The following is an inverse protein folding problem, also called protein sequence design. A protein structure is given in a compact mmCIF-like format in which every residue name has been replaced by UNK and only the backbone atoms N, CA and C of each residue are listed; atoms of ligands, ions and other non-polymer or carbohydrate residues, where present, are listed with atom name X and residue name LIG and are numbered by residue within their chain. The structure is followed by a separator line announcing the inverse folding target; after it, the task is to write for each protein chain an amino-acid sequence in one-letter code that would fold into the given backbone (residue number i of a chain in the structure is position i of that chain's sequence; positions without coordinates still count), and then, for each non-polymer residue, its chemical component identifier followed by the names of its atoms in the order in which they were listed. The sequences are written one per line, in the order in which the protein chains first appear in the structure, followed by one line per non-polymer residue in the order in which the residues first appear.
data_IF_088296111080
#
_entry.id   IF_088296111080
#
_cell.length_a   1.000
_cell.length_b   1.000
_cell.length_c   1.000
_cell.angle_alpha   90.00
_cell.angle_beta   90.00
_cell.angle_gamma   90.00
#
_symmetry.space_group_name_H-M   'P 1'
#
loop_
_entity.id
_entity.type
_entity.pdbx_description
1 polymer ?
#
# COMPACT_ATOMS: atom_id res chain seq x y z
N UNK A 1 1.59 -51.78 -5.46
CA UNK A 1 2.56 -50.24 -4.94
C UNK A 1 3.29 -49.08 -5.08
N UNK A 2 4.58 -49.65 -5.44
CA UNK A 2 5.38 -48.53 -5.59
C UNK A 2 5.26 -47.63 -6.52
N UNK A 3 4.60 -48.22 -7.87
CA UNK A 3 4.62 -47.20 -8.88
C UNK A 3 3.53 -46.26 -8.73
N UNK A 4 2.47 -46.16 -8.02
CA UNK A 4 1.32 -45.42 -8.05
C UNK A 4 2.10 -44.32 -6.84
N UNK A 5 2.69 -44.52 -5.61
CA UNK A 5 3.37 -43.78 -4.62
C UNK A 5 4.33 -42.61 -5.47
N UNK A 6 4.70 -43.25 -6.36
CA UNK A 6 5.67 -42.63 -7.39
C UNK A 6 4.98 -40.79 -8.13
N UNK A 7 3.88 -41.73 -8.87
CA UNK A 7 3.32 -41.17 -9.50
C UNK A 7 2.53 -39.83 -8.91
N UNK A 8 1.71 -40.39 -8.19
CA UNK A 8 1.30 -39.61 -7.14
C UNK A 8 2.21 -38.41 -6.51
N UNK A 9 3.16 -38.65 -6.13
CA UNK A 9 4.19 -37.69 -5.65
C UNK A 9 5.13 -36.79 -6.82
N UNK A 10 5.08 -37.59 -7.88
CA UNK A 10 5.57 -36.29 -9.03
C UNK A 10 4.45 -35.32 -9.36
N UNK A 11 2.96 -35.78 -9.40
CA UNK A 11 1.62 -35.06 -9.46
C UNK A 11 1.85 -34.00 -8.04
N UNK A 12 2.04 -34.18 -7.09
CA UNK A 12 1.71 -33.42 -5.90
C UNK A 12 3.11 -32.07 -6.23
N UNK A 13 4.52 -32.52 -6.44
CA UNK A 13 5.66 -31.63 -6.97
C UNK A 13 5.18 -30.93 -8.20
N UNK A 14 4.70 -31.58 -9.08
CA UNK A 14 4.20 -30.70 -10.24
C UNK A 14 2.87 -29.63 -9.72
N UNK A 15 2.20 -29.96 -8.87
CA UNK A 15 1.09 -29.08 -8.46
C UNK A 15 2.20 -27.90 -7.18
N UNK A 16 3.04 -28.65 -6.88
CA UNK A 16 3.74 -27.26 -5.95
C UNK A 16 4.13 -26.55 -6.77
N UNK A 17 4.75 -27.30 -8.26
CA UNK A 17 4.95 -26.12 -9.27
C UNK A 17 4.46 -24.81 -9.72
N UNK A 18 3.51 -25.70 -10.29
CA UNK A 18 2.37 -24.52 -10.64
C UNK A 18 1.85 -23.42 -9.81
N UNK A 19 1.86 -23.91 -8.76
CA UNK A 19 1.64 -22.87 -7.53
C UNK A 19 3.06 -22.04 -6.94
N UNK A 20 3.57 -21.29 -8.12
CA UNK A 20 4.84 -20.40 -7.82
C UNK A 20 3.88 -19.43 -7.78
N UNK A 21 3.22 -18.94 -6.95
CA UNK A 21 2.52 -17.58 -7.03
C UNK A 21 3.64 -16.86 -7.66
N UNK A 22 4.22 -16.19 -8.40
CA UNK A 22 4.98 -15.14 -9.00
C UNK A 22 4.77 -14.00 -8.07
N UNK A 23 6.10 -14.33 -7.19
CA UNK A 23 6.12 -12.97 -6.26
C UNK A 23 6.39 -11.52 -6.91
N UNK A 24 4.66 -10.51 -6.52
CA UNK A 24 4.62 -9.37 -7.73
C UNK A 24 5.91 -8.78 -7.06
N UNK A 25 6.62 -8.04 -8.40
CA UNK A 25 7.47 -7.34 -8.62
C UNK A 25 7.73 -5.92 -8.00
N UNK A 26 8.43 -6.17 -6.86
CA UNK A 26 8.94 -4.78 -6.07
C UNK A 26 9.80 -4.56 -5.99
N UNK A 27 9.88 -3.42 -6.17
CA UNK A 27 11.33 -2.65 -5.87
C UNK A 27 11.33 -1.08 -4.65
N UNK A 28 12.14 -1.71 -3.93
CA UNK A 28 12.13 -0.92 -2.41
C UNK A 28 13.31 -0.20 -2.10
N UNK A 29 13.94 1.36 -2.25
CA UNK A 29 14.49 1.67 -1.43
C UNK A 29 14.97 1.93 -0.29
N UNK A 30 15.78 2.31 0.54
CA UNK A 30 15.71 2.75 1.98
C UNK A 30 16.55 3.65 1.65
N UNK A 31 16.45 4.65 3.06
CA UNK A 31 17.72 5.69 3.89
C UNK A 31 18.34 4.93 4.84
N UNK A 32 19.40 5.28 4.34
CA UNK A 32 20.53 5.38 5.27
C UNK A 32 20.44 4.93 7.06
N UNK A 33 19.57 5.39 7.18
CA UNK A 33 18.84 5.47 8.72
C UNK A 33 17.58 4.67 9.29
N UNK A 34 17.15 4.09 7.95
CA UNK A 34 16.10 3.26 7.93
C UNK A 34 14.45 3.82 8.00
N UNK A 35 14.50 4.99 8.51
CA UNK A 35 13.78 5.69 8.68
C UNK A 35 12.70 6.47 7.75
N UNK A 36 13.09 5.79 6.24
CA UNK A 36 12.28 6.26 4.74
C UNK A 36 12.33 5.14 4.08
N UNK A 37 11.06 4.85 3.52
CA UNK A 37 11.13 3.33 2.31
C UNK A 37 10.30 3.63 1.58
N UNK A 38 10.98 3.66 0.14
CA UNK A 38 9.88 4.29 -0.98
C UNK A 38 10.28 3.67 -2.56
N UNK A 39 9.53 3.31 -3.64
CA UNK A 39 9.36 2.36 -4.64
C UNK A 39 8.36 1.96 -5.10
N UNK A 40 8.42 0.92 -5.74
CA UNK A 40 7.46 0.57 -6.80
C UNK A 40 6.78 -0.90 -6.86
N UNK A 41 5.39 -1.18 -6.82
CA UNK A 41 4.97 -2.48 -6.77
C UNK A 41 4.01 -2.82 -7.79
N UNK A 42 4.32 -3.35 -8.58
CA UNK A 42 3.22 -4.29 -9.41
C UNK A 42 2.47 -4.82 -9.20
N UNK A 43 1.16 -4.27 -9.14
CA UNK A 43 0.11 -4.39 -8.62
C UNK A 43 -1.10 -5.13 -9.50
N UNK A 44 -0.68 -5.05 -11.12
CA UNK A 44 -0.90 -5.99 -12.06
C UNK A 44 0.22 -5.52 -13.12
N UNK A 45 0.13 -6.59 -13.92
CA UNK A 45 1.22 -6.92 -14.92
C UNK A 45 1.31 -6.09 -15.40
N UNK A 46 2.35 -5.36 -15.66
CA UNK A 46 3.01 -4.01 -16.20
C UNK A 46 2.39 -2.27 -15.69
N UNK A 47 1.87 -2.54 -14.67
CA UNK A 47 1.28 -1.48 -13.79
C UNK A 47 1.53 -1.45 -12.37
N UNK A 48 2.46 -0.74 -12.11
CA UNK A 48 3.25 -0.10 -10.97
C UNK A 48 2.40 1.03 -10.22
N UNK A 49 2.16 0.63 -8.70
CA UNK A 49 1.85 2.03 -8.09
C UNK A 49 3.09 2.14 -7.23
N UNK A 50 3.50 3.84 -7.18
CA UNK A 50 4.19 4.44 -6.46
C UNK A 50 3.90 4.41 -5.01
N UNK A 51 5.24 4.28 -3.84
CA UNK A 51 4.68 4.49 -2.64
C UNK A 51 6.12 4.97 -1.73
N UNK A 52 5.89 5.59 -0.34
CA UNK A 52 6.61 6.38 0.17
C UNK A 52 6.17 6.14 1.26
N UNK A 53 7.18 5.28 2.36
CA UNK A 53 6.62 5.47 3.68
C UNK A 53 7.94 5.97 4.54
N UNK A 54 7.25 6.58 5.50
CA UNK A 54 7.96 7.69 6.89
C UNK A 54 7.97 6.44 8.35
N UNK A 55 8.96 5.99 8.64
CA UNK A 55 9.12 5.67 9.88
C UNK A 55 9.00 6.55 11.09
N UNK A 56 7.92 7.26 11.93
CA UNK A 56 8.11 7.66 12.81
C UNK A 56 9.17 7.55 14.27
N UNK A 57 9.80 8.64 14.52
CA UNK A 57 11.17 8.56 15.71
C UNK A 57 10.30 8.30 16.83
N UNK A 58 9.03 8.78 16.93
CA UNK A 58 8.35 8.81 18.45
C UNK A 58 7.32 7.15 18.40
N UNK A 59 7.73 6.62 17.24
CA UNK A 59 6.92 5.00 17.45
C UNK A 59 7.56 4.72 18.29
N UNK A 60 6.83 3.92 19.78
CA UNK A 60 7.06 3.05 20.63
C UNK A 60 6.14 1.94 20.88
N UNK A 61 5.92 1.06 20.19
CA UNK A 61 4.62 0.53 20.43
C UNK A 61 4.73 -0.49 21.47
N UNK A 62 3.75 -0.62 22.50
CA UNK A 62 3.70 -1.27 24.05
C UNK A 62 2.15 -1.79 23.89
N UNK A 63 2.30 -3.28 24.60
CA UNK A 63 1.39 -3.70 24.75
C UNK A 63 -0.30 -3.48 25.47
N UNK A 64 -1.10 -3.12 24.32
CA UNK A 64 -2.55 -2.43 24.87
C UNK A 64 -2.63 -1.12 23.91
N UNK A 65 -1.47 -0.70 23.23
CA UNK A 65 -1.36 0.57 22.46
C UNK A 65 -0.44 0.25 21.54
N UNK A 66 -0.76 0.06 20.48
CA UNK A 66 -0.19 -0.60 19.70
C UNK A 66 -0.35 0.68 18.54
N UNK A 67 1.45 1.64 18.00
CA UNK A 67 1.50 2.74 17.04
C UNK A 67 0.95 2.16 15.67
N UNK A 68 -0.06 3.37 15.52
CA UNK A 68 -1.14 3.28 14.01
C UNK A 68 -0.10 3.53 13.14
N UNK A 69 -0.45 3.33 12.01
CA UNK A 69 0.12 3.83 10.70
C UNK A 69 -0.87 4.41 9.78
N UNK A 70 -0.63 5.55 9.10
CA UNK A 70 -1.58 6.44 8.14
C UNK A 70 -1.07 6.15 6.73
N UNK A 71 -2.59 5.05 6.07
CA UNK A 71 -2.38 5.05 4.76
C UNK A 71 -2.71 6.55 3.49
N UNK A 72 -2.57 6.90 3.15
CA UNK A 72 -2.92 8.22 2.28
C UNK A 72 -2.62 8.37 1.10
N UNK A 73 -3.58 8.20 -0.02
CA UNK A 73 -3.79 7.61 -1.20
C UNK A 73 -4.32 8.80 -2.03
N UNK A 74 -3.73 9.08 -3.10
CA UNK A 74 -4.33 10.71 -3.68
C UNK A 74 -5.21 9.58 -4.78
N UNK A 75 -6.03 10.35 -5.41
CA UNK A 75 -6.61 10.75 -6.49
C UNK A 75 -7.21 11.66 -7.10
N UNK A 76 -7.34 12.71 -8.55
CA UNK A 76 -6.19 12.28 -9.26
C UNK A 76 -5.32 13.22 -8.55
N UNK A 77 -3.72 13.22 -7.97
CA UNK A 77 -3.06 14.06 -7.17
C UNK A 77 -1.56 12.91 -7.16
N UNK A 78 -0.57 13.75 -7.03
CA UNK A 78 0.38 13.23 -6.77
C UNK A 78 0.64 13.02 -4.69
N UNK A 79 1.38 12.07 -4.49
CA UNK A 79 1.76 11.58 -3.43
C UNK A 79 2.08 12.75 -2.56
N UNK A 80 3.00 13.83 -3.29
CA UNK A 80 3.63 14.94 -2.81
C UNK A 80 2.69 15.90 -2.20
N UNK A 81 1.43 16.05 -2.77
CA UNK A 81 0.61 17.12 -2.05
C UNK A 81 0.47 16.70 -0.77
N UNK A 82 0.19 15.33 -0.73
CA UNK A 82 -0.53 14.86 0.84
C UNK A 82 1.19 14.97 1.93
N UNK A 83 2.14 14.37 1.36
CA UNK A 83 3.61 14.91 2.22
C UNK A 83 3.64 16.41 1.96
N UNK A 84 4.26 16.82 1.20
CA UNK A 84 4.90 18.19 1.62
C UNK A 84 3.63 19.36 1.46
N UNK A 85 2.74 19.10 1.33
CA UNK A 85 1.23 20.42 1.62
C UNK A 85 0.97 19.84 2.82
N UNK A 86 0.50 18.65 3.00
CA UNK A 86 -0.39 17.90 4.09
C UNK A 86 0.55 17.87 5.29
N UNK A 87 0.85 16.46 5.48
CA UNK A 87 0.93 15.93 7.00
C UNK A 87 2.21 15.42 6.96
N UNK A 88 3.53 15.31 5.93
CA UNK A 88 4.15 15.14 5.69
C UNK A 88 5.48 15.96 6.72
N UNK A 89 6.61 15.49 6.70
CA UNK A 89 8.03 15.51 7.32
C UNK A 89 8.34 16.80 6.81
N UNK A 90 8.16 17.63 5.87
CA UNK A 90 8.89 18.62 5.28
C UNK A 90 7.81 19.22 4.24
N UNK A 91 7.52 20.65 4.28
CA UNK A 91 7.08 21.61 3.77
C UNK A 91 7.73 21.00 1.86
N UNK A 92 6.94 22.03 1.44
CA UNK A 92 7.26 22.63 -0.26
C UNK A 92 8.85 23.16 -0.14
N UNK A 93 9.29 23.85 0.84
CA UNK A 93 10.87 24.11 0.73
C UNK A 93 11.70 23.84 1.25
N UNK A 94 11.23 22.20 1.32
CA UNK A 94 11.70 21.48 2.04
C UNK A 94 12.07 21.40 4.04
N UNK A 95 11.77 22.28 4.05
CA UNK A 95 12.14 22.66 5.48
C UNK A 95 11.39 21.78 6.58
N UNK A 96 11.89 21.44 7.78
CA UNK A 96 10.82 20.69 8.43
C UNK A 96 9.40 21.26 8.96
N UNK A 97 8.13 20.19 9.02
CA UNK A 97 6.96 20.72 9.05
C UNK A 97 6.26 20.48 10.36
N UNK A 98 6.48 21.55 11.41
CA UNK A 98 6.00 21.45 12.81
C UNK A 98 4.85 20.81 13.23
N UNK A 99 3.86 20.43 12.19
CA UNK A 99 1.96 20.01 12.81
C UNK A 99 2.15 18.63 11.28
N UNK A 100 3.63 18.05 11.08
CA UNK A 100 3.71 16.51 10.80
C UNK A 100 2.87 15.77 11.88
N UNK A 101 2.20 14.67 10.88
CA UNK A 101 1.58 13.70 11.97
C UNK A 101 2.33 12.69 12.25
N UNK A 102 3.91 12.56 11.20
CA UNK A 102 5.12 11.59 12.03
C UNK A 102 5.02 11.51 13.36
N UNK A 103 4.51 12.31 14.70
CA UNK A 103 4.13 12.51 16.12
C UNK A 103 3.31 11.67 16.46
N UNK A 104 2.22 11.20 15.64
CA UNK A 104 1.23 10.29 15.88
C UNK A 104 1.14 9.36 15.58
N UNK A 105 2.13 8.79 14.21
CA UNK A 105 1.97 7.91 13.62
C UNK A 105 2.89 7.23 12.31
N UNK A 106 3.16 6.13 11.78
CA UNK A 106 3.90 6.17 10.59
C UNK A 106 3.40 6.75 9.39
N UNK A 107 3.04 7.26 8.14
CA UNK A 107 2.81 7.71 7.21
C UNK A 107 3.29 6.80 5.94
N UNK A 108 2.18 6.35 5.31
CA UNK A 108 2.68 5.72 4.19
C UNK A 108 1.87 6.51 2.53
N UNK A 109 2.68 6.95 2.34
CA UNK A 109 1.72 7.63 1.04
C UNK A 109 1.88 6.67 -0.44
N UNK A 110 0.83 6.54 -1.30
CA UNK A 110 0.79 6.18 -1.97
C UNK A 110 -0.32 6.79 -3.62
N UNK A 111 0.45 6.83 -4.34
CA UNK A 111 0.23 7.43 -5.65
C UNK A 111 -0.91 6.40 -6.37
N UNK A 112 -2.39 6.77 -6.61
CA UNK A 112 -3.48 6.14 -7.11
C UNK A 112 -3.80 6.86 -8.29
N UNK A 113 -4.80 6.15 -9.17
CA UNK A 113 -4.82 4.88 -9.83
C UNK A 113 -3.32 4.93 -10.07
N UNK A 114 -2.81 3.73 -10.71
CA UNK A 114 -1.34 3.74 -12.17
C UNK A 114 -1.74 4.85 -13.27
N UNK A 115 -0.75 5.41 -13.29
CA UNK A 115 -1.10 6.46 -14.50
C UNK A 115 -0.53 8.00 -13.29
N UNK A 116 -1.25 8.05 -12.12
CA UNK A 116 -1.03 9.17 -11.43
C UNK A 116 0.28 9.19 -10.40
N UNK A 117 1.04 10.56 -10.77
CA UNK A 117 1.78 10.73 -9.85
C UNK A 117 2.99 10.12 -10.29
N UNK A 118 3.74 9.28 -9.43
CA UNK A 118 5.07 8.74 -9.93
C UNK A 118 4.34 7.18 -10.39
N UNK A 119 3.27 6.76 -10.45
CA UNK A 119 3.31 5.30 -10.40
C UNK A 119 2.53 5.36 -12.11
N UNK A 120 3.17 3.75 -12.71
CA UNK A 120 3.42 4.48 -14.03
C UNK A 120 2.66 2.45 -14.54
N UNK A 121 2.81 2.21 -15.90
CA UNK A 121 2.20 1.34 -16.73
C UNK A 121 3.83 1.71 -17.91
N UNK A 122 4.37 -0.05 -17.92
CA UNK A 122 5.02 -0.28 -18.85
C UNK A 122 4.89 0.30 -20.37
N UNK A 123 3.72 -0.12 -20.90
CA UNK A 123 4.17 0.30 -22.13
C UNK A 123 3.14 1.76 -22.60
N UNK A 124 2.93 2.50 -21.54
CA UNK A 124 2.34 3.46 -21.41
C UNK A 124 0.72 3.94 -21.74
N UNK A 125 0.38 2.96 -21.85
CA UNK A 125 -0.85 3.03 -22.60
C UNK A 125 -2.49 3.39 -21.26
N UNK A 126 -1.98 4.51 -20.44
CA UNK A 126 -2.60 4.86 -19.57
C UNK A 126 -4.20 4.51 -19.48
N UNK A 127 -4.46 4.77 -20.77
CA UNK A 127 -6.25 3.69 -20.86
C UNK A 127 -6.20 2.94 -20.67
N UNK A 128 -5.61 1.95 -21.12
CA UNK A 128 -5.59 0.54 -21.28
C UNK A 128 -5.57 -0.09 -20.09
N UNK A 129 -4.61 0.21 -19.39
CA UNK A 129 -4.07 0.09 -18.01
C UNK A 129 -4.04 0.42 -16.49
N UNK A 130 -3.84 1.78 -16.69
CA UNK A 130 -3.58 2.59 -15.46
C UNK A 130 -4.84 2.54 -15.01
N UNK A 131 -6.05 3.45 -15.52
CA UNK A 131 -7.13 3.48 -15.07
C UNK A 131 -8.07 2.72 -14.84
N UNK A 132 -8.02 2.30 -13.00
CA UNK A 132 -9.11 1.36 -12.95
C UNK A 132 -10.74 1.40 -13.49
N UNK A 133 -10.98 0.53 -13.83
CA UNK A 133 -12.36 0.78 -14.59
C UNK A 133 -13.75 0.43 -13.33
N UNK A 134 -13.21 0.10 -12.47
CA UNK A 134 -14.47 -0.10 -11.12
C UNK A 134 -13.61 0.14 -9.69
N UNK A 135 -14.34 0.74 -8.74
CA UNK A 135 -14.11 0.62 -6.99
C UNK A 135 -12.83 -0.47 -6.99
N UNK A 136 -13.75 -1.82 -7.58
CA UNK A 136 -13.09 -3.27 -6.76
C UNK A 136 -11.87 -3.49 -7.18
N UNK A 137 -11.40 -2.89 -8.83
CA UNK A 137 -10.39 -2.83 -9.14
C UNK A 137 -9.53 -2.24 -9.25
N UNK A 138 -9.50 -0.56 -8.38
CA UNK A 138 -9.07 0.24 -7.41
C UNK A 138 -8.85 -0.29 -6.21
N UNK A 139 -9.65 -0.45 -5.66
CA UNK A 139 -9.51 -1.39 -4.03
C UNK A 139 -8.72 -2.45 -4.12
N UNK A 140 -8.55 -3.68 -5.26
CA UNK A 140 -7.59 -4.62 -5.57
C UNK A 140 -6.03 -4.33 -5.71
N UNK A 141 -5.89 -3.28 -6.71
CA UNK A 141 -4.67 -2.83 -6.43
C UNK A 141 -3.80 -2.15 -5.37
N UNK A 142 -4.59 -1.29 -4.67
CA UNK A 142 -4.15 -1.13 -2.72
C UNK A 142 -4.00 -2.48 -1.95
N UNK A 143 -5.10 -3.12 -2.17
CA UNK A 143 -4.78 -4.57 -1.46
C UNK A 143 -3.87 -5.53 -1.98
N UNK A 144 -3.45 -5.51 -3.03
CA UNK A 144 -2.00 -5.97 -3.52
C UNK A 144 -0.93 -5.23 -3.20
N UNK A 145 -1.04 -4.10 -3.56
CA UNK A 145 0.08 -3.17 -2.82
C UNK A 145 0.36 -3.49 -1.32
N UNK A 146 -0.59 -3.46 -0.53
CA UNK A 146 -0.82 -3.74 0.84
C UNK A 146 -0.07 -5.06 1.86
N UNK A 147 -0.73 -5.85 0.83
CA UNK A 147 0.08 -7.77 0.44
C UNK A 147 1.35 -7.57 0.23
N UNK A 148 1.99 -7.09 -0.65
CA UNK A 148 3.54 -6.86 -0.90
C UNK A 148 4.54 -6.06 0.43
N UNK A 149 3.77 -5.00 0.46
CA UNK A 149 4.21 -3.90 1.26
C UNK A 149 4.63 -4.54 3.11
N UNK A 150 3.41 -5.88 3.67
CA UNK A 150 3.50 -6.56 5.07
C UNK A 150 4.90 -7.45 4.67
N UNK A 151 5.76 -7.43 4.17
CA UNK A 151 6.99 -7.65 3.74
C UNK A 151 7.97 -7.07 3.79
N UNK A 152 7.86 -5.63 3.50
CA UNK A 152 8.84 -4.79 3.15
C UNK A 152 8.93 -3.85 4.35
N UNK A 153 7.23 -3.63 5.20
CA UNK A 153 7.49 -3.04 6.70
C UNK A 153 6.65 -4.40 6.89
N UNK A 154 7.41 -4.78 8.44
CA UNK A 154 7.03 -5.44 9.45
C UNK A 154 5.88 -5.64 10.44
N UNK A 155 6.22 -3.75 10.73
CA UNK A 155 5.20 -3.20 11.59
C UNK A 155 3.83 -2.94 10.92
N UNK A 156 3.69 -3.04 9.61
CA UNK A 156 2.48 -3.17 8.96
C UNK A 156 1.40 -4.09 9.54
N UNK A 157 1.84 -5.10 9.05
CA UNK A 157 0.53 -6.28 9.86
C UNK A 157 0.66 -6.37 11.78
N UNK A 158 1.39 -5.59 11.94
CA UNK A 158 0.50 -5.41 13.41
C UNK A 158 -0.15 -3.97 14.08
N UNK A 159 0.13 -2.93 13.05
CA UNK A 159 -0.31 -1.94 13.08
C UNK A 159 -1.75 -1.48 12.87
N UNK A 160 -2.50 -0.88 13.42
CA UNK A 160 -3.46 -0.03 12.85
C UNK A 160 -3.38 0.73 12.10
N UNK A 161 -4.37 0.67 11.02
CA UNK A 161 -4.21 0.98 9.40
C UNK A 161 -5.28 2.30 9.46
N UNK A 162 -5.02 3.64 9.47
CA UNK A 162 -6.30 4.52 9.06
C UNK A 162 -5.62 4.64 7.69
N UNK A 163 -6.84 4.89 7.03
CA UNK A 163 -7.04 4.95 5.38
C UNK A 163 -7.62 6.62 5.08
N UNK A 164 -6.60 7.42 4.43
CA UNK A 164 -7.70 8.95 3.93
C UNK A 164 -7.04 8.68 2.41
N UNK A 165 -7.96 9.14 2.02
CA UNK A 165 -7.76 9.14 0.49
C UNK A 165 -8.25 10.97 0.30
N UNK A 166 -7.38 11.27 -0.58
CA UNK A 166 -7.62 12.61 -1.32
C UNK A 166 -8.09 12.11 -2.71
N UNK A 167 -9.32 13.11 -2.42
CA UNK A 167 -10.05 13.10 -4.06
C UNK A 167 -11.08 14.14 -3.99
N UNK A 168 -11.98 14.83 -5.26
CA UNK A 168 -12.73 15.40 -5.80
C UNK A 168 -14.02 14.54 -5.31
N UNK A 169 -14.38 14.66 -3.82
CA UNK A 169 -15.34 13.97 -3.49
C UNK A 169 -15.89 13.56 -2.55
N UNK A 170 -16.01 12.90 -1.42
CA UNK A 170 -16.29 11.88 -0.52
C UNK A 170 -17.15 10.35 -0.75
N UNK A 171 -17.64 9.97 -1.77
CA UNK A 171 -18.15 9.23 -2.34
C UNK A 171 -16.84 7.91 -3.18
N UNK A 172 -16.05 8.67 -3.91
CA UNK A 172 -15.04 8.18 -4.50
C UNK A 172 -14.24 7.31 -3.32
N UNK A 173 -13.63 8.06 -2.57
CA UNK A 173 -12.76 7.74 -1.56
C UNK A 173 -13.76 6.72 -0.35
N UNK A 174 -15.16 6.83 0.12
CA UNK A 174 -15.45 6.14 0.57
C UNK A 174 -15.86 4.80 0.34
N UNK A 175 -15.52 4.25 -1.23
CA UNK A 175 -16.71 3.47 -1.82
C UNK A 175 -15.11 2.82 -2.29
N UNK A 176 -14.39 2.95 -1.92
CA UNK A 176 -12.79 2.60 -2.17
C UNK A 176 -12.52 2.18 -0.73
N UNK A 177 -12.28 2.81 0.20
CA UNK A 177 -12.44 2.43 2.14
C UNK A 177 -12.71 1.88 2.08
N UNK A 178 -14.27 1.28 1.95
CA UNK A 178 -14.96 0.26 2.61
C UNK A 178 -14.69 -0.68 1.84
N UNK A 179 -14.96 -0.69 0.30
CA UNK A 179 -14.32 -2.40 0.18
C UNK A 179 -12.84 -2.76 0.92
N UNK A 180 -11.60 -1.81 0.42
CA UNK A 180 -10.41 -1.95 1.05
C UNK A 180 -10.16 -2.55 2.68
N UNK A 181 -11.22 -2.09 3.63
CA UNK A 181 -11.84 -2.08 5.04
C UNK A 181 -12.39 -3.20 5.16
N UNK A 182 -13.21 -3.39 4.52
CA UNK A 182 -13.86 -5.11 4.08
C UNK A 182 -12.98 -6.07 4.31
N UNK A 183 -12.19 -6.38 3.06
CA UNK A 183 -11.47 -7.06 2.30
C UNK A 183 -10.16 -7.41 3.87
N UNK A 184 -10.02 -6.45 4.64
CA UNK A 184 -8.63 -6.37 5.33
C UNK A 184 -8.79 -6.73 6.56
N UNK A 185 -10.38 -6.34 7.19
CA UNK A 185 -11.18 -7.06 8.06
C UNK A 185 -11.41 -8.62 8.12
N UNK A 186 -11.91 -9.16 6.66
CA UNK A 186 -11.57 -10.23 6.63
C UNK A 186 -10.49 -11.18 6.87
N UNK A 187 -9.72 -10.49 6.05
CA UNK A 187 -8.34 -11.51 6.21
C UNK A 187 -7.23 -11.53 7.96
N UNK A 188 -8.38 -10.18 8.78
CA UNK A 188 -7.16 -10.17 9.97
C UNK A 188 -8.40 -9.12 10.93
N UNK A 189 -8.60 -9.45 12.16
CA UNK A 189 -9.40 -9.41 12.63
C UNK A 189 -9.12 -8.32 13.96
N UNK A 190 -8.20 -7.24 13.46
CA UNK A 190 -7.83 -6.10 13.90
C UNK A 190 -7.42 -4.47 13.23
N UNK A 191 -8.13 -4.08 12.62
CA UNK A 191 -7.92 -2.57 11.92
C UNK A 191 -9.14 -1.56 12.13
N UNK A 192 -8.51 -0.06 12.74
CA UNK A 192 -9.75 0.44 13.25
C UNK A 192 -9.47 1.86 12.03
N UNK A 193 -10.67 1.77 11.47
CA UNK A 193 -10.51 2.80 10.19
C UNK A 193 -11.43 4.04 10.55
N UNK A 194 -10.82 5.36 9.64
CA UNK A 194 -11.89 6.35 10.12
C UNK A 194 -11.44 7.28 8.71
N UNK A 195 -12.54 7.86 8.14
CA UNK A 195 -12.88 8.43 7.06
C UNK A 195 -13.00 9.98 7.57
N UNK A 196 -12.17 10.69 7.44
CA UNK A 196 -12.26 12.38 7.97
C UNK A 196 -11.83 13.03 6.36
N UNK A 197 -13.14 13.83 5.87
CA UNK A 197 -13.46 14.54 4.73
C UNK A 197 -12.78 16.14 5.92
N UNK A 198 -11.35 16.45 4.81
CA UNK A 198 -10.43 17.61 5.38
C UNK A 198 -10.70 18.84 4.20
#
# INVERSE_FOLDING_TARGET
MARSRLQLAVLCILLCCIVVDSAAESFTHRSSDGAQLWGYVQVRKGAYLFWYYYKSPQGVPSPGKPWPTVLYTTAPASSGHGNFKGIGPLDLNQQPHNSTWLNKANLLFVDTPVGTGYSYEEDGNIMRRGVPQTFSEAAADILELLRVLTGEIPTLQSSPLFLLHSTYGGTYAGKITNIVAKAILAAAPLIILRSEEW
#
